data_IF_041248111452
#
_entry.id   IF_041248111452
#
_cell.length_a   1.000
_cell.length_b   1.000
_cell.length_c   1.000
_cell.angle_alpha   90.00
_cell.angle_beta   90.00
_cell.angle_gamma   90.00
#
_symmetry.space_group_name_H-M   'P 1'
#
loop_
_entity.id
_entity.type
_entity.pdbx_description
1 polymer ?
#
# COMPACT_ATOMS: atom_id res chain seq x y z
N UNK A 1 -28.33 0.66 -3.28
CA UNK A 1 -27.15 -0.35 -3.80
C UNK A 1 -26.37 1.48 -4.64
N UNK A 2 -25.47 1.44 -4.14
CA UNK A 2 -24.57 2.51 -4.79
C UNK A 2 -24.87 2.47 -5.75
N UNK A 3 -24.57 3.60 -6.79
CA UNK A 3 -24.84 3.96 -8.01
C UNK A 3 -23.09 3.12 -9.01
N UNK A 4 -22.69 2.10 -9.52
CA UNK A 4 -21.71 1.69 -10.57
C UNK A 4 -20.92 3.70 -10.61
N UNK A 5 -19.39 3.17 -10.18
CA UNK A 5 -18.40 3.94 -10.27
C UNK A 5 -18.16 4.45 -11.63
N UNK A 6 -18.10 3.53 -12.81
CA UNK A 6 -17.80 3.82 -13.89
C UNK A 6 -19.55 3.45 -14.48
N UNK A 7 -19.24 4.09 -16.09
CA UNK A 7 -19.93 3.50 -17.13
C UNK A 7 -19.39 2.24 -17.94
N UNK A 8 -19.97 1.08 -17.09
CA UNK A 8 -19.19 -0.14 -18.08
C UNK A 8 -18.34 -0.75 -16.60
N UNK A 9 -17.00 -1.43 -17.40
CA UNK A 9 -16.28 -2.00 -17.03
C UNK A 9 -14.88 -1.07 -17.06
N UNK A 10 -13.71 -0.88 -16.35
CA UNK A 10 -12.92 -0.04 -15.96
C UNK A 10 -11.96 -0.80 -16.92
N UNK A 11 -10.59 0.40 -17.56
CA UNK A 11 -10.13 0.19 -18.43
C UNK A 11 -8.48 -0.47 -18.28
N UNK A 12 -8.27 0.19 -16.98
CA UNK A 12 -7.29 -0.25 -16.14
C UNK A 12 -7.61 -0.20 -14.60
N UNK A 13 -7.02 -0.80 -14.07
CA UNK A 13 -7.21 -0.65 -12.21
C UNK A 13 -5.76 -0.69 -11.52
N UNK A 14 -5.43 0.45 -11.03
CA UNK A 14 -4.21 1.01 -10.52
C UNK A 14 -4.12 0.80 -8.89
N UNK A 15 -3.17 -0.06 -8.32
CA UNK A 15 -3.59 -0.25 -7.35
C UNK A 15 -2.56 0.53 -6.31
N UNK A 16 -2.84 0.74 -5.04
CA UNK A 16 -1.13 1.02 -4.09
C UNK A 16 -0.38 -0.33 -3.67
N UNK A 17 0.35 -0.18 -2.58
CA UNK A 17 0.90 -1.46 -2.65
C UNK A 17 0.97 -1.17 -0.91
N UNK A 18 1.46 -0.20 0.06
CA UNK A 18 1.67 -0.68 0.89
C UNK A 18 0.54 -0.37 2.21
N UNK A 19 0.12 -1.49 2.95
CA UNK A 19 -1.29 -1.25 3.38
C UNK A 19 -2.07 -1.58 2.83
N UNK A 20 -2.36 -1.39 1.54
CA UNK A 20 -3.53 -2.18 0.30
C UNK A 20 -3.51 -3.35 -0.18
N UNK A 21 -2.32 -3.26 -0.58
CA UNK A 21 -2.22 -4.63 -1.58
C UNK A 21 -1.91 -5.76 -0.14
N UNK A 22 -0.46 -5.33 0.36
CA UNK A 22 0.26 -6.02 1.44
C UNK A 22 0.34 -5.55 2.78
N UNK A 23 0.55 -6.40 3.86
CA UNK A 23 0.69 -5.90 5.13
C UNK A 23 1.94 -5.66 5.72
N UNK A 24 2.13 -4.53 5.26
CA UNK A 24 3.89 -4.14 5.07
C UNK A 24 3.97 -3.29 6.59
N UNK A 25 3.00 -3.35 7.45
CA UNK A 25 2.67 -3.02 8.88
C UNK A 25 3.46 -4.04 9.94
N UNK A 26 3.10 -5.41 9.52
CA UNK A 26 3.41 -6.47 10.16
C UNK A 26 4.32 -7.00 10.20
N UNK A 27 5.54 -6.36 9.03
CA UNK A 27 6.77 -6.02 8.66
C UNK A 27 7.86 -5.37 9.73
N UNK A 28 7.15 -4.26 9.72
CA UNK A 28 7.75 -3.06 10.67
C UNK A 28 7.50 -3.16 11.87
N UNK A 29 6.06 -4.28 11.89
CA UNK A 29 6.15 -5.02 14.03
C UNK A 29 6.92 -6.14 13.79
N UNK A 30 7.59 -6.81 13.07
CA UNK A 30 8.38 -7.78 13.15
C UNK A 30 9.92 -7.27 13.64
N UNK A 31 10.16 -6.34 12.58
CA UNK A 31 11.59 -5.50 13.02
C UNK A 31 11.45 -4.78 13.97
N UNK A 32 10.81 -4.57 14.58
CA UNK A 32 10.62 -3.56 15.74
C UNK A 32 10.98 -4.57 16.65
N UNK A 33 9.86 -5.67 16.88
CA UNK A 33 10.49 -6.96 18.15
C UNK A 33 11.68 -7.28 18.35
N UNK A 34 11.98 -7.59 16.88
CA UNK A 34 14.12 -7.91 17.00
C UNK A 34 14.92 -6.88 17.29
N UNK A 35 14.57 -5.63 17.08
CA UNK A 35 15.51 -4.52 17.49
C UNK A 35 15.85 -4.47 18.92
N UNK A 36 14.05 -4.42 19.46
CA UNK A 36 13.98 -4.17 21.14
C UNK A 36 14.43 -5.10 21.60
N UNK A 37 14.42 -6.85 21.03
CA UNK A 37 15.09 -7.64 21.92
C UNK A 37 16.76 -7.69 21.25
N UNK A 38 17.34 -6.86 20.35
CA UNK A 38 18.86 -6.76 20.60
C UNK A 38 19.19 -6.31 21.32
N UNK A 39 18.46 -5.09 21.89
CA UNK A 39 18.90 -4.39 22.91
C UNK A 39 18.37 -4.50 23.95
N UNK A 40 17.67 -5.82 24.67
CA UNK A 40 17.85 -6.30 26.10
C UNK A 40 16.26 -5.89 26.29
N UNK A 41 15.51 -4.92 25.58
CA UNK A 41 14.26 -3.96 25.92
C UNK A 41 13.20 -5.42 25.74
N UNK A 42 11.84 -5.78 26.18
CA UNK A 42 10.80 -6.07 25.57
C UNK A 42 9.77 -5.09 24.96
N UNK A 43 9.60 -5.18 23.32
CA UNK A 43 8.40 -5.08 22.95
C UNK A 43 7.14 -4.77 23.12
N UNK A 44 6.43 -3.61 23.39
CA UNK A 44 5.13 -3.50 23.69
C UNK A 44 4.34 -2.56 23.02
N UNK A 45 2.82 -3.28 22.51
CA UNK A 45 1.83 -2.58 21.96
C UNK A 45 2.01 -1.11 22.48
N UNK A 46 2.18 -0.12 23.35
CA UNK A 46 2.35 1.26 23.40
C UNK A 46 3.57 2.01 22.64
N UNK A 47 4.73 0.95 22.21
CA UNK A 47 5.79 1.57 21.68
C UNK A 47 5.51 1.34 19.87
N UNK A 48 4.53 0.20 19.31
CA UNK A 48 4.32 -0.07 18.25
C UNK A 48 2.95 1.12 18.03
N UNK A 49 2.08 1.27 18.54
CA UNK A 49 1.03 2.91 18.63
C UNK A 49 1.51 4.40 18.37
N UNK A 50 3.28 4.48 18.89
CA UNK A 50 3.98 5.42 19.21
C UNK A 50 5.07 5.46 17.52
N UNK A 51 4.93 4.65 16.83
CA UNK A 51 5.67 4.78 15.14
C UNK A 51 4.59 4.72 14.29
N UNK A 52 3.38 4.79 14.80
CA UNK A 52 2.63 4.81 13.63
C UNK A 52 2.51 6.03 12.84
N UNK A 53 3.04 5.86 11.36
CA UNK A 53 3.09 7.21 11.05
C UNK A 53 4.26 8.20 11.23
N UNK A 54 5.28 7.86 12.05
CA UNK A 54 6.56 8.46 12.51
C UNK A 54 7.77 8.39 11.85
N UNK A 55 8.49 8.73 10.90
CA UNK A 55 9.34 8.52 10.05
C UNK A 55 10.37 9.74 10.21
N UNK A 56 11.91 9.80 10.18
CA UNK A 56 12.93 10.57 9.90
C UNK A 56 13.35 10.64 12.22
N UNK A 57 13.88 12.50 11.78
CA UNK A 57 13.99 12.68 13.18
C UNK A 57 12.92 12.18 14.15
N UNK A 58 12.23 12.43 14.03
CA UNK A 58 10.99 11.94 15.36
C UNK A 58 11.09 10.94 15.51
N UNK A 59 11.24 9.12 14.52
CA UNK A 59 11.43 7.93 14.78
C UNK A 59 13.02 8.48 15.44
N UNK A 60 14.22 8.72 15.08
CA UNK A 60 15.59 8.33 15.56
C UNK A 60 15.00 8.88 17.25
N UNK A 61 14.24 9.66 17.70
CA UNK A 61 14.31 10.51 19.25
C UNK A 61 13.13 9.57 19.96
N UNK A 62 12.31 8.66 19.28
CA UNK A 62 11.21 7.59 19.76
C UNK A 62 12.08 6.80 20.36
N UNK A 63 13.06 6.11 18.84
CA UNK A 63 13.97 4.77 19.28
C UNK A 63 14.46 5.09 20.35
N UNK A 64 15.84 6.04 20.56
CA UNK A 64 16.80 6.73 21.55
C UNK A 64 16.06 6.37 22.94
N UNK A 65 15.02 7.35 23.30
CA UNK A 65 14.23 7.56 24.39
C UNK A 65 13.65 5.91 24.92
N UNK A 66 13.17 4.85 23.44
CA UNK A 66 12.47 3.76 24.44
C UNK A 66 13.79 2.52 24.35
N UNK A 67 14.97 2.22 23.83
CA UNK A 67 16.34 1.89 24.00
C UNK A 67 16.78 2.71 25.11
N UNK A 68 16.96 3.87 25.72
CA UNK A 68 17.60 4.22 26.48
C UNK A 68 19.05 4.63 25.98
N UNK A 69 19.22 5.08 24.59
CA UNK A 69 20.20 4.80 23.88
C UNK A 69 20.83 6.58 23.05
N UNK A 70 20.78 7.63 23.95
CA UNK A 70 20.34 8.87 23.65
C UNK A 70 21.96 9.16 22.29
N UNK A 71 21.94 9.68 21.57
CA UNK A 71 22.70 9.95 20.70
C UNK A 71 22.77 9.16 19.68
N UNK A 72 22.30 7.93 19.54
CA UNK A 72 22.03 6.74 18.62
C UNK A 72 21.31 6.84 17.64
N UNK A 73 20.21 7.78 17.54
CA UNK A 73 19.04 7.67 16.89
C UNK A 73 18.92 7.53 15.50
N UNK A 74 19.99 7.75 14.54
CA UNK A 74 20.09 7.30 13.13
C UNK A 74 20.61 5.92 13.48
N UNK A 75 21.35 5.34 14.13
CA UNK A 75 22.39 4.10 13.79
C UNK A 75 20.94 3.10 14.04
N UNK A 76 20.21 3.81 15.28
CA UNK A 76 18.89 2.34 15.50
C UNK A 76 17.97 2.47 14.70
N UNK A 77 17.86 3.65 13.83
CA UNK A 77 16.82 4.21 12.93
C UNK A 77 17.71 3.37 11.48
N UNK A 78 18.99 3.04 11.15
CA UNK A 78 19.36 2.29 10.15
C UNK A 78 19.48 0.92 10.55
N UNK A 79 19.62 0.32 11.27
CA UNK A 79 19.46 -1.11 12.26
C UNK A 79 18.07 -1.57 11.56
N UNK A 80 17.01 -0.61 12.27
CA UNK A 80 15.99 -0.93 12.48
C UNK A 80 15.13 -0.99 10.32
N UNK A 81 15.49 -0.49 9.92
CA UNK A 81 15.61 -0.17 8.22
C UNK A 81 16.14 -1.55 7.74
N UNK A 82 17.22 -1.94 7.89
CA UNK A 82 18.11 -3.12 7.24
C UNK A 82 17.40 -4.50 8.28
N UNK A 83 16.46 -4.01 9.37
CA UNK A 83 15.92 -5.50 9.72
C UNK A 83 14.74 -5.63 9.09
N UNK A 84 13.91 -4.70 8.81
CA UNK A 84 12.56 -4.46 8.08
C UNK A 84 13.30 -5.42 6.87
N UNK A 85 14.48 -4.57 5.70
CA UNK A 85 14.60 -5.07 4.64
C UNK A 85 15.14 -6.56 4.32
N UNK A 86 15.50 -6.95 5.62
CA UNK A 86 15.52 -8.30 5.67
C UNK A 86 14.39 -9.55 6.11
N UNK A 87 13.39 -9.38 6.90
CA UNK A 87 12.10 -9.52 6.78
C UNK A 87 11.40 -9.47 5.34
N UNK A 88 11.51 -8.45 4.78
CA UNK A 88 10.74 -7.93 3.25
C UNK A 88 11.74 -9.26 2.64
N UNK A 89 12.82 -9.01 2.16
CA UNK A 89 13.71 -9.93 1.45
C UNK A 89 13.10 -11.44 1.68
N UNK A 90 13.28 -11.80 2.94
CA UNK A 90 13.02 -13.49 3.15
C UNK A 90 11.89 -13.73 2.91
N UNK A 91 10.45 -13.52 3.60
CA UNK A 91 9.14 -13.64 3.85
C UNK A 91 8.38 -13.00 2.76
N UNK A 92 9.05 -11.47 2.44
CA UNK A 92 7.60 -10.89 1.87
C UNK A 92 6.76 -10.15 2.45
N UNK A 93 5.80 -9.21 2.64
CA UNK A 93 4.48 -8.86 3.31
C UNK A 93 3.48 -9.96 2.51
N UNK A 94 2.74 -10.13 3.48
CA UNK A 94 1.23 -11.06 3.72
C UNK A 94 0.58 -10.55 2.92
N UNK A 95 0.00 -10.92 1.97
CA UNK A 95 -1.55 -10.39 0.86
C UNK A 95 -2.73 -9.38 2.04
N UNK A 96 -3.02 -8.30 1.71
CA UNK A 96 -4.44 -8.24 2.53
C UNK A 96 -5.35 -8.96 2.29
N UNK A 97 -6.46 -8.87 2.77
CA UNK A 97 -7.52 -9.37 2.53
C UNK A 97 -8.11 -9.29 1.14
N UNK A 98 -8.58 -10.35 0.46
CA UNK A 98 -9.15 -10.17 -0.76
C UNK A 98 -8.29 -9.86 -1.48
N UNK A 99 -6.82 -9.41 -1.57
CA UNK A 99 -6.30 -9.28 -2.54
C UNK A 99 -5.71 -10.06 -3.83
N UNK A 100 -5.25 -11.07 -3.47
CA UNK A 100 -4.88 -12.47 -4.47
C UNK A 100 -5.83 -12.35 -5.07
N UNK A 101 -7.52 -12.80 -4.37
CA UNK A 101 -8.77 -12.91 -5.13
C UNK A 101 -9.14 -11.83 -6.26
N UNK A 102 -9.15 -10.71 -5.93
CA UNK A 102 -9.29 -9.44 -6.58
C UNK A 102 -8.27 -9.65 -7.66
N UNK A 103 -6.84 -9.39 -7.18
CA UNK A 103 -6.31 -9.52 -8.92
C UNK A 103 -6.49 -10.15 -9.68
N UNK A 104 -6.49 -11.75 -9.48
CA UNK A 104 -6.52 -12.60 -10.12
C UNK A 104 -8.02 -12.63 -10.92
N UNK A 105 -9.10 -12.02 -10.38
CA UNK A 105 -10.38 -12.26 -11.25
C UNK A 105 -10.65 -10.89 -12.26
N UNK A 106 -9.39 -10.14 -11.75
CA UNK A 106 -9.41 -8.51 -12.41
C UNK A 106 -8.84 -8.92 -13.95
N UNK A 107 -7.33 -9.46 -13.24
CA UNK A 107 -6.61 -10.44 -14.66
C UNK A 107 -7.65 -11.54 -15.88
N UNK A 108 -8.29 -12.32 -15.02
CA UNK A 108 -8.81 -13.26 -15.71
C UNK A 108 -10.29 -12.25 -16.45
N UNK A 109 -10.82 -11.40 -16.23
CA UNK A 109 -11.30 -10.61 -16.69
C UNK A 109 -11.03 -9.41 -17.94
N UNK A 110 -9.40 -9.90 -18.15
CA UNK A 110 -9.04 -9.18 -19.05
C UNK A 110 -8.62 -7.60 -18.83
N UNK A 111 -8.52 -7.25 -17.58
CA UNK A 111 -8.18 -5.96 -17.24
C UNK A 111 -7.21 -5.80 -16.70
N UNK A 112 -6.35 -4.44 -17.35
CA UNK A 112 -5.04 -4.07 -17.48
C UNK A 112 -4.53 -3.72 -15.89
N UNK A 113 -3.63 -3.92 -15.26
CA UNK A 113 -3.41 -3.91 -13.73
C UNK A 113 -2.13 -2.90 -13.56
N UNK A 114 -1.98 -2.12 -13.04
CA UNK A 114 -0.71 -1.30 -12.65
C UNK A 114 -0.52 -0.97 -10.74
N UNK A 115 0.43 -0.53 -10.20
CA UNK A 115 0.86 -1.23 -8.98
C UNK A 115 1.80 0.21 -8.86
N UNK A 116 1.18 1.90 -8.01
CA UNK A 116 2.18 2.67 -7.80
C UNK A 116 2.05 2.71 -5.80
N UNK A 117 3.00 3.05 -5.83
CA UNK A 117 3.97 3.46 -4.49
C UNK A 117 4.81 4.82 -4.44
N UNK A 118 4.86 5.33 -3.28
CA UNK A 118 5.20 6.23 -2.46
C UNK A 118 6.88 5.53 -2.14
N UNK A 119 7.06 4.32 -2.08
CA UNK A 119 8.49 3.67 -1.02
C UNK A 119 9.37 3.60 -2.82
N UNK A 120 10.70 3.82 -2.31
CA UNK A 120 11.45 3.10 -3.38
C UNK A 120 11.32 1.93 -4.16
N UNK A 121 11.98 1.92 -5.27
CA UNK A 121 11.57 0.52 -5.84
C UNK A 121 12.27 -0.34 -5.43
N UNK A 122 13.52 -0.58 -4.72
CA UNK A 122 13.68 -1.65 -3.76
C UNK A 122 13.00 -2.22 -2.68
N UNK A 123 12.33 -1.37 -2.09
CA UNK A 123 11.47 -1.84 -0.93
C UNK A 123 10.52 -2.13 -2.07
N UNK A 124 9.22 -1.76 -2.72
CA UNK A 124 8.16 -2.78 -3.30
C UNK A 124 8.80 -3.87 -4.06
N UNK A 125 10.10 -4.10 -4.79
CA UNK A 125 10.31 -5.54 -5.19
C UNK A 125 10.45 -6.21 -4.03
N UNK A 126 11.37 -6.01 -2.87
CA UNK A 126 11.51 -7.05 -1.72
C UNK A 126 10.33 -7.36 -1.05
N UNK A 127 9.31 -6.30 -1.04
CA UNK A 127 7.96 -7.03 -0.53
C UNK A 127 7.17 -8.22 -1.58
N UNK A 128 7.02 -7.26 -2.64
CA UNK A 128 6.16 -7.99 -3.78
C UNK A 128 6.03 -9.12 -4.39
N UNK A 129 8.01 -9.37 -4.48
CA UNK A 129 8.28 -10.21 -5.14
C UNK A 129 8.14 -11.75 -4.51
N UNK A 130 8.16 -11.77 -3.05
CA UNK A 130 7.98 -13.49 -2.23
C UNK A 130 6.13 -13.47 -2.12
N UNK A 131 5.59 -12.20 -2.20
CA UNK A 131 3.91 -12.49 -1.95
C UNK A 131 3.44 -12.73 -3.59
N UNK A 132 4.35 -13.40 -4.55
CA UNK A 132 3.31 -14.01 -5.50
C UNK A 132 2.57 -13.30 -6.20
N UNK A 133 2.41 -12.34 -5.84
CA UNK A 133 1.55 -11.25 -6.83
C UNK A 133 2.62 -9.84 -7.61
N UNK A 134 3.66 -10.13 -7.63
CA UNK A 134 4.61 -9.17 -8.64
C UNK A 134 4.35 -9.48 -10.32
N UNK A 135 3.62 -10.59 -10.53
CA UNK A 135 3.77 -10.65 -11.96
C UNK A 135 2.64 -10.37 -12.68
N UNK A 136 1.54 -9.94 -11.54
CA UNK A 136 0.65 -10.09 -12.25
C UNK A 136 -0.02 -8.76 -12.89
N UNK A 137 1.12 -7.44 -12.36
CA UNK A 137 1.14 -6.19 -12.44
C UNK A 137 1.90 -5.97 -13.93
N UNK A 138 1.09 -5.29 -15.43
CA UNK A 138 2.00 -4.89 -16.26
C UNK A 138 2.77 -3.70 -16.09
N UNK A 139 2.39 -3.04 -15.00
CA UNK A 139 2.98 -1.94 -14.92
C UNK A 139 3.34 -1.87 -13.13
N UNK A 140 4.29 -0.81 -12.84
CA UNK A 140 4.93 -0.79 -10.79
C UNK A 140 5.40 0.59 -11.19
N UNK A 141 5.37 1.48 -11.08
CA UNK A 141 5.97 2.75 -10.69
C UNK A 141 5.98 3.50 -9.27
N UNK A 142 7.19 3.88 -8.84
CA UNK A 142 7.73 4.55 -7.92
C UNK A 142 7.99 5.65 -8.21
N UNK A 143 8.63 6.62 -7.42
CA UNK A 143 9.56 8.28 -7.53
C UNK A 143 11.00 7.52 -8.02
N UNK A 144 11.23 6.51 -7.84
CA UNK A 144 11.99 6.42 -8.72
C UNK A 144 12.69 6.25 -10.02
N UNK A 145 11.39 5.97 -10.81
CA UNK A 145 11.15 6.78 -12.49
C UNK A 145 11.01 8.12 -12.33
N UNK A 146 11.55 9.07 -11.72
CA UNK A 146 11.51 10.25 -11.83
C UNK A 146 10.38 11.05 -11.83
N UNK A 147 8.89 10.40 -11.03
CA UNK A 147 8.02 11.33 -10.86
C UNK A 147 7.60 11.50 -9.55
N UNK A 148 7.07 12.77 -9.14
CA UNK A 148 6.47 13.58 -8.14
C UNK A 148 6.18 11.87 -7.26
N UNK A 149 6.21 12.37 -5.78
CA UNK A 149 5.28 11.37 -5.00
C UNK A 149 3.61 11.69 -4.93
N UNK A 150 3.20 10.93 -4.56
CA UNK A 150 1.90 11.34 -3.86
C UNK A 150 1.44 12.32 -2.29
N UNK A 151 1.01 13.77 -2.55
CA UNK A 151 -0.30 13.31 -3.15
C UNK A 151 -0.06 13.98 -5.04
N UNK A 152 0.90 14.39 -5.14
CA UNK A 152 1.04 14.46 -6.56
C UNK A 152 0.38 13.27 -8.06
N UNK A 153 -0.57 13.78 -9.32
CA UNK A 153 -1.18 12.56 -10.00
C UNK A 153 -0.33 11.78 -10.79
N UNK A 154 1.21 12.47 -10.26
CA UNK A 154 1.73 11.50 -11.94
C UNK A 154 2.23 10.15 -11.65
N UNK A 155 2.33 9.64 -10.61
CA UNK A 155 1.93 8.19 -10.20
C UNK A 155 1.12 7.55 -11.08
N UNK A 156 -0.35 8.35 -11.30
CA UNK A 156 -1.81 7.78 -11.41
C UNK A 156 -1.67 7.95 -12.78
N UNK A 157 -1.32 8.80 -13.30
CA UNK A 157 -1.41 9.59 -14.59
C UNK A 157 -0.73 8.81 -15.75
N UNK A 158 0.53 8.47 -14.86
CA UNK A 158 1.81 7.83 -15.72
C UNK A 158 1.44 5.84 -15.88
N UNK A 159 0.50 5.61 -15.32
CA UNK A 159 0.16 4.02 -15.00
C UNK A 159 -0.67 3.98 -15.86
N UNK A 160 -1.60 4.68 -16.11
CA UNK A 160 -2.98 4.76 -16.86
C UNK A 160 -1.93 5.01 -18.09
N UNK A 161 -0.99 5.92 -18.32
CA UNK A 161 -0.86 6.32 -19.84
C UNK A 161 0.37 4.79 -20.24
N UNK A 162 1.09 4.22 -19.43
CA UNK A 162 1.49 3.08 -19.92
C UNK A 162 0.04 1.57 -19.83
N UNK A 163 -0.57 1.81 -19.43
CA UNK A 163 -1.69 0.66 -19.61
C UNK A 163 -2.58 1.38 -20.82
N UNK A 164 -2.28 2.29 -21.69
CA UNK A 164 -2.77 2.65 -23.12
C UNK A 164 -4.32 2.92 -22.38
N UNK A 165 -4.87 3.21 -20.65
CA UNK A 165 -5.99 3.41 -20.85
C UNK A 165 -6.50 4.80 -20.23
N UNK A 166 -7.61 5.34 -20.23
CA UNK A 166 -8.32 6.93 -19.90
C UNK A 166 -8.24 6.69 -18.50
N UNK A 167 -7.70 7.94 -18.07
CA UNK A 167 -7.94 8.01 -16.37
C UNK A 167 -9.61 7.97 -15.75
N UNK A 168 -10.18 8.95 -16.88
CA UNK A 168 -11.81 8.87 -16.27
C UNK A 168 -12.02 7.64 -16.82
N UNK A 169 -11.98 6.54 -17.11
CA UNK A 169 -12.06 5.18 -17.23
C UNK A 169 -11.42 4.23 -16.55
N UNK A 170 -10.45 4.63 -15.60
CA UNK A 170 -9.80 3.67 -14.66
C UNK A 170 -10.35 4.14 -13.33
N UNK A 171 -9.70 3.18 -12.29
CA UNK A 171 -10.07 2.85 -10.60
C UNK A 171 -8.68 2.71 -10.28
N UNK A 172 -8.50 3.62 -8.88
CA UNK A 172 -7.23 3.85 -8.41
C UNK A 172 -8.26 3.07 -7.03
N UNK A 173 -7.22 2.21 -6.37
CA UNK A 173 -7.29 1.46 -5.20
C UNK A 173 -6.57 2.01 -3.95
N UNK A 174 -6.64 2.61 -2.70
CA UNK A 174 -6.30 3.25 -2.23
C UNK A 174 -6.40 2.72 -0.57
N UNK A 175 -5.25 2.99 0.45
CA UNK A 175 -5.59 2.82 1.79
C UNK A 175 -5.29 4.78 2.67
N UNK A 176 -5.01 5.42 1.87
CA UNK A 176 -4.61 6.53 2.24
C UNK A 176 -4.93 7.84 1.58
N UNK A 177 -5.10 8.83 2.75
CA UNK A 177 -6.27 10.33 1.87
C UNK A 177 -5.15 10.98 1.16
N UNK A 178 -3.80 10.86 1.22
CA UNK A 178 -2.26 11.05 0.47
C UNK A 178 -2.72 10.43 -1.35
N UNK A 179 -3.10 9.09 -1.05
CA UNK A 179 -2.42 8.07 -2.32
C UNK A 179 -4.28 8.97 -3.25
N UNK A 180 -5.74 8.97 -2.41
CA UNK A 180 -7.44 9.39 -2.62
C UNK A 180 -7.03 10.59 -3.53
N UNK A 181 -6.11 11.62 -2.70
CA UNK A 181 -6.20 12.82 -3.36
C UNK A 181 -5.38 12.53 -4.66
N UNK A 182 -4.15 11.83 -5.01
CA UNK A 182 -3.27 12.04 -5.71
C UNK A 182 -4.23 11.01 -7.24
N UNK A 183 -5.11 10.04 -6.97
CA UNK A 183 -5.25 8.86 -7.88
C UNK A 183 -7.14 9.94 -8.35
N UNK A 184 -7.76 10.70 -7.42
CA UNK A 184 -8.43 11.95 -7.59
C UNK A 184 -8.25 12.99 -8.73
N UNK A 185 -7.02 13.65 -8.12
CA UNK A 185 -6.51 14.81 -8.99
C UNK A 185 -5.87 14.32 -10.46
N UNK A 186 -5.94 12.55 -10.29
CA UNK A 186 -5.35 12.02 -11.83
C UNK A 186 -6.72 11.82 -12.65
N UNK A 187 -7.30 12.36 -11.93
CA UNK A 187 -8.79 11.95 -12.29
C UNK A 187 -9.52 10.24 -12.97
N UNK A 188 -9.07 9.54 -11.93
CA UNK A 188 -9.58 8.23 -11.66
C UNK A 188 -10.81 8.82 -10.77
N UNK A 189 -11.86 7.48 -10.83
CA UNK A 189 -12.55 7.01 -9.51
C UNK A 189 -11.70 6.24 -8.87
N UNK A 190 -12.25 6.41 -7.19
CA UNK A 190 -11.28 5.82 -6.40
C UNK A 190 -11.99 4.94 -5.31
N UNK A 191 -11.47 3.79 -5.21
CA UNK A 191 -11.97 3.37 -3.67
C UNK A 191 -11.09 3.01 -3.09
N UNK A 192 -11.50 3.79 -1.77
CA UNK A 192 -10.51 3.60 -0.54
C UNK A 192 -11.13 2.06 0.12
N UNK A 193 -9.91 1.79 0.65
CA UNK A 193 -9.91 0.27 1.81
C UNK A 193 -8.52 0.24 2.74
N UNK A 194 -9.58 1.07 4.15
CA UNK A 194 -8.71 1.23 5.03
C UNK A 194 -7.81 0.24 5.74
N UNK A 195 -6.51 0.21 5.66
CA UNK A 195 -5.42 -0.76 6.33
C UNK A 195 -5.34 -0.53 7.89
N UNK A 196 -6.34 0.26 8.57
CA UNK A 196 -6.35 0.05 10.01
C UNK A 196 -7.64 0.92 10.21
N UNK A 197 -8.10 0.30 11.35
CA UNK A 197 -9.52 0.99 11.73
C UNK A 197 -9.13 2.56 12.35
N UNK A 198 -9.85 3.33 11.59
CA UNK A 198 -10.16 4.98 11.84
C UNK A 198 -9.71 5.58 10.96
N UNK A 199 -9.08 5.20 9.73
CA UNK A 199 -8.37 6.07 8.92
C UNK A 199 -9.58 6.60 8.30
N UNK A 200 -9.02 7.86 7.87
CA UNK A 200 -9.74 9.17 7.07
C UNK A 200 -9.90 8.66 5.63
N UNK A 201 -11.02 8.51 4.65
CA UNK A 201 -10.74 8.07 3.56
C UNK A 201 -11.63 8.82 2.71
N UNK A 202 -11.81 10.14 3.00
CA UNK A 202 -12.60 11.20 2.32
C UNK A 202 -12.18 11.80 1.18
N UNK A 203 -12.77 11.87 0.57
CA UNK A 203 -12.55 11.98 -1.18
C UNK A 203 -12.64 10.71 -1.80
N UNK A 204 -12.78 9.73 -1.32
CA UNK A 204 -12.81 8.35 -2.25
C UNK A 204 -14.35 8.14 -2.26
N UNK A 205 -14.41 7.62 -4.01
CA UNK A 205 -16.07 7.15 -4.69
C UNK A 205 -16.62 6.32 -3.81
N UNK A 206 -16.19 5.21 -3.36
CA UNK A 206 -16.59 4.29 -2.28
C UNK A 206 -15.59 3.68 -1.12
N UNK A 207 -16.20 3.87 -0.10
CA UNK A 207 -15.25 3.42 1.18
C UNK A 207 -15.89 1.62 1.51
N UNK A 208 -14.86 0.56 1.28
CA UNK A 208 -15.46 -0.60 1.20
C UNK A 208 -14.20 -1.53 2.77
N UNK A 209 -14.56 -2.58 3.75
CA UNK A 209 -13.79 -2.80 4.77
C UNK A 209 -12.96 -3.88 4.19
N UNK A 210 -12.58 -4.30 2.68
CA UNK A 210 -11.32 -5.06 2.16
C UNK A 210 -11.28 -5.15 0.69
N UNK A 211 -10.55 -5.49 0.30
CA UNK A 211 -10.43 -5.77 -1.31
C UNK A 211 -11.14 -7.15 -1.66
N UNK A 212 -11.60 -8.10 -0.75
CA UNK A 212 -12.44 -8.84 -0.72
C UNK A 212 -13.81 -8.41 -0.91
N UNK A 213 -14.34 -7.44 -0.36
CA UNK A 213 -15.67 -6.98 0.01
C UNK A 213 -17.10 -7.05 -1.31
N UNK A 214 -18.04 -6.90 -1.26
CA UNK A 214 -18.51 -7.38 -2.84
C UNK A 214 -19.19 -6.27 -3.50
N UNK A 215 -18.96 -5.47 -3.11
CA UNK A 215 -19.27 -3.91 -2.76
C UNK A 215 -17.75 -3.69 -4.14
N UNK A 216 -17.03 -3.88 -3.66
CA UNK A 216 -15.59 -3.36 -4.41
C UNK A 216 -15.58 -4.01 -5.63
N UNK A 217 -16.21 -5.54 -5.75
CA UNK A 217 -16.26 -6.57 -6.98
C UNK A 217 -17.23 -6.12 -7.76
N UNK A 218 -18.47 -5.42 -7.48
CA UNK A 218 -19.39 -5.07 -8.23
C UNK A 218 -18.88 -3.46 -8.79
N UNK A 219 -18.41 -2.79 -7.79
CA UNK A 219 -17.95 -1.46 -8.22
C UNK A 219 -16.83 -1.95 -9.15
N UNK A 220 -16.25 -2.53 -9.56
CA UNK A 220 -15.23 -3.15 -10.63
C UNK A 220 -15.77 -3.77 -11.65
N UNK A 221 -17.35 -4.27 -11.73
CA UNK A 221 -18.02 -4.83 -12.36
C UNK A 221 -17.96 -6.45 -12.72
N UNK A 222 -17.09 -6.94 -11.56
CA UNK A 222 -16.76 -8.72 -11.56
C UNK A 222 -18.16 -9.42 -10.47
N UNK A 223 -18.49 -10.14 -10.58
CA UNK A 223 -19.21 -10.98 -9.58
C UNK A 223 -17.87 -11.47 -8.63
N UNK A 224 -19.05 -11.48 -6.75
CA UNK A 224 -18.74 -11.02 -6.07
C UNK A 224 -17.82 -12.54 -6.10
N UNK A 225 -16.95 -12.88 -5.14
CA UNK A 225 -16.06 -14.18 -5.03
C UNK A 225 -17.19 -15.11 -4.29
N UNK A 226 -17.49 -16.23 -4.66
CA UNK A 226 -18.31 -17.11 -3.88
C UNK A 226 -17.60 -17.35 -2.51
N UNK A 227 -18.33 -17.15 -1.39
CA UNK A 227 -17.89 -17.63 -0.49
C UNK A 227 -17.24 -18.98 0.37
#
# INVERSE_FOLDING_TARGET
MAPPLLEGRPEAVVFDNDGLLLDTEGLWTKAQVKLFAAHGRPFELEHKRAFVGVAGPLAEARLERMLDAPGRGGELLDELNGLVMREARAAGAEPMPGAPELVDALRAAGIPLALVSNSPVEWVEAVLAPSGLGRRFEVVLTPDDGLEHKPDPALYREACRRLGAGSGRSVGLEDTATGIAAAKSAGLAVIGVPSIPGVDLEGADLVAASLGDPEVWRALGLAPASP
#
